data_IF_861281022291
#
_entry.id   IF_861281022291
#
_cell.length_a   1.000
_cell.length_b   1.000
_cell.length_c   1.000
_cell.angle_alpha   90.00
_cell.angle_beta   90.00
_cell.angle_gamma   90.00
#
_symmetry.space_group_name_H-M   'P 1'
#
loop_
_entity.id
_entity.type
_entity.pdbx_description
1 polymer ?
#
# COMPACT_ATOMS: atom_id res chain seq x y z
N UNK A 1 -24.35 6.64 -6.86
CA UNK A 1 -23.21 6.06 -6.13
C UNK A 1 -22.67 4.78 -6.53
N UNK A 2 -21.04 4.75 -6.03
CA UNK A 2 -20.76 3.46 -6.25
C UNK A 2 -21.03 2.04 -5.51
N UNK A 3 -21.54 0.85 -5.92
CA UNK A 3 -21.73 -0.23 -5.45
C UNK A 3 -20.96 -1.03 -6.19
N UNK A 4 -20.93 -2.30 -4.98
CA UNK A 4 -19.85 -3.40 -5.33
C UNK A 4 -20.76 -4.99 -5.30
N UNK A 5 -20.24 -5.87 -6.52
CA UNK A 5 -20.32 -7.10 -6.02
C UNK A 5 -20.27 -8.15 -4.93
N UNK A 6 -20.57 -9.48 -4.56
CA UNK A 6 -19.69 -9.76 -3.57
C UNK A 6 -18.82 -10.31 -4.30
N UNK A 7 -18.35 -10.79 -5.59
CA UNK A 7 -17.39 -11.02 -6.03
C UNK A 7 -16.24 -10.16 -5.81
N UNK A 8 -16.70 -8.91 -6.52
CA UNK A 8 -15.43 -7.63 -6.47
C UNK A 8 -15.39 -7.41 -4.55
N UNK A 9 -15.96 -7.66 -3.64
CA UNK A 9 -15.56 -7.49 -2.29
C UNK A 9 -14.80 -8.39 -1.69
N UNK A 10 -14.87 -9.66 -2.31
CA UNK A 10 -13.96 -11.13 -2.37
C UNK A 10 -12.14 -10.49 -2.56
N UNK A 11 -12.40 -9.81 -3.74
CA UNK A 11 -11.17 -9.85 -4.63
C UNK A 11 -10.64 -8.59 -3.63
N UNK A 12 -11.00 -7.25 -3.20
CA UNK A 12 -10.72 -6.29 -2.90
C UNK A 12 -10.36 -6.51 -1.26
N UNK A 13 -10.90 -7.51 -0.76
CA UNK A 13 -10.89 -8.15 0.86
C UNK A 13 -10.04 -9.26 0.85
N UNK A 14 -9.59 -9.83 -0.46
CA UNK A 14 -8.70 -11.09 0.09
C UNK A 14 -9.18 -12.04 0.63
N UNK A 15 -11.28 -12.33 0.65
CA UNK A 15 -12.19 -12.87 1.60
C UNK A 15 -12.40 -14.28 0.74
N UNK A 16 -12.91 -14.90 1.35
CA UNK A 16 -13.36 -16.18 -0.12
C UNK A 16 -15.07 -15.58 0.28
N UNK A 17 -15.79 -15.53 -1.12
CA UNK A 17 -17.13 -14.86 -0.81
C UNK A 17 -18.21 -15.43 -0.46
N UNK A 18 -18.22 -16.75 -0.28
CA UNK A 18 -19.03 -17.48 0.89
C UNK A 18 -19.08 -16.41 2.53
N UNK A 19 -18.23 -16.08 2.74
CA UNK A 19 -18.11 -15.28 4.17
C UNK A 19 -18.64 -14.01 3.73
N UNK A 20 -18.25 -13.48 2.70
CA UNK A 20 -19.14 -12.23 2.70
C UNK A 20 -20.57 -12.41 2.44
N UNK A 21 -21.29 -13.58 1.68
CA UNK A 21 -22.46 -14.26 1.60
C UNK A 21 -23.13 -14.11 2.90
N UNK A 22 -22.79 -14.99 4.17
CA UNK A 22 -22.11 -14.96 5.58
C UNK A 22 -22.80 -14.07 6.39
N UNK A 23 -21.49 -12.90 5.61
CA UNK A 23 -21.98 -11.24 6.20
C UNK A 23 -23.37 -10.68 6.41
N UNK A 24 -24.12 -10.96 4.91
CA UNK A 24 -24.99 -10.43 4.12
C UNK A 24 -26.11 -11.30 5.20
N UNK A 25 -26.14 -12.28 5.10
CA UNK A 25 -27.24 -12.97 5.33
C UNK A 25 -27.17 -13.14 7.16
N UNK A 26 -25.82 -12.34 7.80
CA UNK A 26 -26.24 -12.43 9.12
C UNK A 26 -26.28 -10.78 9.74
N UNK A 27 -26.39 -10.16 8.96
CA UNK A 27 -26.86 -8.51 8.94
C UNK A 27 -25.64 -7.65 9.30
N UNK A 28 -24.48 -8.29 9.26
CA UNK A 28 -23.10 -7.63 9.24
C UNK A 28 -22.67 -7.11 8.21
N UNK A 29 -22.70 -7.12 7.13
CA UNK A 29 -22.49 -6.20 6.12
C UNK A 29 -23.91 -6.18 5.43
N UNK A 30 -24.54 -4.48 5.23
CA UNK A 30 -25.78 -4.45 4.66
C UNK A 30 -25.69 -4.34 3.06
N UNK A 31 -26.65 -4.71 2.77
CA UNK A 31 -26.64 -5.53 0.69
C UNK A 31 -27.77 -4.92 0.15
N UNK A 32 -28.20 -4.82 -0.68
CA UNK A 32 -29.56 -4.40 -1.54
C UNK A 32 -29.44 -5.49 -2.54
N UNK A 33 -30.62 -6.10 -2.94
CA UNK A 33 -30.77 -7.03 -3.87
C UNK A 33 -31.91 -6.33 -4.73
N UNK A 34 -31.74 -5.62 -5.62
CA UNK A 34 -32.43 -4.94 -6.70
C UNK A 34 -33.32 -6.29 -7.83
N UNK A 35 -33.05 -7.06 -7.87
CA UNK A 35 -33.36 -8.23 -8.62
C UNK A 35 -32.69 -9.89 -7.84
N UNK A 36 -33.40 -11.17 -8.39
CA UNK A 36 -32.84 -12.88 -8.59
C UNK A 36 -31.69 -12.16 -9.28
N UNK A 37 -31.53 -11.68 -10.32
CA UNK A 37 -30.51 -11.88 -11.27
C UNK A 37 -29.29 -11.33 -10.95
N UNK A 38 -29.60 -10.28 -10.54
CA UNK A 38 -28.17 -8.93 -10.25
C UNK A 38 -27.91 -9.69 -8.92
N UNK A 39 -28.20 -10.23 -8.75
CA UNK A 39 -27.53 -10.68 -6.85
C UNK A 39 -27.47 -9.22 -5.71
N UNK A 40 -26.85 -9.48 -4.96
CA UNK A 40 -26.68 -8.63 -3.22
C UNK A 40 -25.50 -7.81 -3.90
N UNK A 41 -25.94 -6.45 -4.49
CA UNK A 41 -25.13 -5.00 -4.05
C UNK A 41 -24.80 -4.76 -2.85
N UNK A 42 -23.73 -3.77 -2.46
CA UNK A 42 -23.30 -2.99 -1.36
C UNK A 42 -22.52 -2.06 -2.08
N UNK A 43 -23.47 -0.73 -1.41
CA UNK A 43 -23.09 0.77 -1.04
C UNK A 43 -21.30 1.05 -0.79
N UNK A 44 -20.62 1.39 -1.41
CA UNK A 44 -19.15 1.99 -0.78
C UNK A 44 -19.41 2.50 0.32
N UNK A 45 -20.80 2.83 1.33
CA UNK A 45 -21.06 3.96 2.08
C UNK A 45 -21.11 2.00 2.77
N UNK A 46 -22.03 1.35 3.19
CA UNK A 46 -21.95 0.16 4.18
C UNK A 46 -20.76 -0.40 4.00
N UNK A 47 -19.76 -0.84 2.95
CA UNK A 47 -18.88 -1.38 3.05
C UNK A 47 -17.79 -0.48 4.07
N UNK A 48 -17.64 0.73 3.87
CA UNK A 48 -17.35 1.60 4.64
C UNK A 48 -17.38 1.84 6.76
N UNK A 49 -18.92 1.41 6.63
CA UNK A 49 -19.02 1.27 7.76
C UNK A 49 -18.60 -0.43 8.64
N UNK A 50 -18.98 -1.11 7.62
CA UNK A 50 -18.41 -2.44 7.90
C UNK A 50 -17.08 -3.00 8.29
N UNK A 51 -16.29 -1.83 7.60
CA UNK A 51 -14.98 -1.77 7.32
C UNK A 51 -14.40 -1.48 9.10
N UNK A 52 -15.17 -0.18 9.12
CA UNK A 52 -14.66 0.42 10.68
C UNK A 52 -15.07 -0.36 11.31
N UNK A 53 -16.05 -1.30 11.80
CA UNK A 53 -16.38 -2.42 12.36
C UNK A 53 -15.83 -3.27 12.67
N UNK A 54 -15.08 -3.99 11.36
CA UNK A 54 -14.01 -5.39 11.29
C UNK A 54 -12.76 -4.74 11.34
N UNK A 55 -11.98 -4.52 12.34
CA UNK A 55 -10.49 -4.35 12.36
C UNK A 55 -9.32 -5.16 11.25
N UNK A 56 -10.03 -6.37 11.01
CA UNK A 56 -9.53 -7.57 10.32
C UNK A 56 -9.35 -7.15 9.02
N UNK A 57 -10.07 -6.37 8.70
CA UNK A 57 -10.29 -6.21 7.27
C UNK A 57 -9.91 -4.90 6.71
N UNK A 58 -9.42 -3.99 7.57
CA UNK A 58 -9.61 -2.61 7.38
C UNK A 58 -8.25 -2.60 7.16
N UNK A 59 -7.33 -3.09 6.94
CA UNK A 59 -6.11 -3.08 6.72
C UNK A 59 -5.81 -3.89 4.95
N UNK A 60 -6.52 -4.62 4.67
CA UNK A 60 -6.79 -5.22 3.11
C UNK A 60 -7.40 -4.18 2.21
N UNK A 61 -8.50 -3.40 2.90
CA UNK A 61 -9.11 -2.87 1.90
C UNK A 61 -8.66 -1.53 1.88
N UNK A 62 -7.98 -0.99 2.59
CA UNK A 62 -7.04 0.35 2.72
C UNK A 62 -5.70 0.00 1.04
N UNK A 63 -5.63 -1.19 1.12
CA UNK A 63 -4.58 -1.44 0.19
C UNK A 63 -5.30 -1.84 -1.07
N UNK A 64 -6.62 -2.05 -1.05
CA UNK A 64 -7.39 -2.20 -2.31
C UNK A 64 -7.66 -0.92 -3.01
N UNK A 65 -8.09 0.20 -1.84
CA UNK A 65 -8.72 1.35 -2.55
C UNK A 65 -7.59 2.36 -3.11
N UNK A 66 -6.24 2.16 -2.99
CA UNK A 66 -5.24 2.86 -3.28
C UNK A 66 -4.98 2.39 -4.68
N UNK A 67 -5.13 1.63 -5.58
CA UNK A 67 -5.61 1.41 -6.11
C UNK A 67 -6.11 2.17 -7.84
N UNK A 68 -6.94 2.95 -7.11
CA UNK A 68 -8.32 2.70 -8.07
C UNK A 68 -8.99 4.50 -7.73
N UNK A 69 -7.83 5.45 -6.98
CA UNK A 69 -7.48 6.93 -7.03
C UNK A 69 -6.65 7.27 -7.05
N UNK A 70 -6.03 8.46 -7.29
CA UNK A 70 -4.86 9.06 -7.71
C UNK A 70 -4.74 9.64 -5.56
N UNK A 71 -5.75 8.87 -5.05
CA UNK A 71 -5.64 9.63 -3.37
C UNK A 71 -4.14 9.30 -3.00
N UNK A 72 -3.84 10.21 -1.99
CA UNK A 72 -2.16 9.99 -1.06
C UNK A 72 -2.72 9.33 0.26
N UNK A 73 -3.23 8.65 0.31
CA UNK A 73 -3.16 7.43 1.31
C UNK A 73 -1.82 7.23 2.03
N UNK A 74 -2.10 8.17 2.81
CA UNK A 74 -0.44 7.62 3.60
C UNK A 74 -0.69 6.14 4.44
N UNK A 75 -0.19 5.33 3.99
CA UNK A 75 -0.46 4.03 5.10
C UNK A 75 -0.36 4.15 6.07
N UNK A 76 -1.42 2.75 7.22
CA UNK A 76 -1.13 2.64 8.52
C UNK A 76 -0.22 1.74 8.64
N UNK A 77 0.93 2.00 8.64
CA UNK A 77 2.26 1.11 8.97
C UNK A 77 3.00 0.98 10.03
N UNK A 78 2.13 1.63 11.43
CA UNK A 78 2.74 1.66 12.37
C UNK A 78 1.51 1.34 13.87
N UNK A 79 1.69 -0.36 14.33
CA UNK A 79 1.72 -0.61 14.98
C UNK A 79 2.20 0.58 16.62
N UNK A 80 1.04 1.32 16.81
CA UNK A 80 1.57 1.87 18.37
C UNK A 80 1.02 3.38 18.13
N UNK A 81 -0.64 3.01 18.72
CA UNK A 81 -1.08 4.51 19.56
C UNK A 81 -0.82 5.52 18.54
N UNK A 82 -1.69 5.54 17.07
CA UNK A 82 -2.79 7.00 17.10
C UNK A 82 -3.65 6.61 15.92
N UNK A 83 -4.46 6.11 16.15
CA UNK A 83 -5.67 5.73 15.24
C UNK A 83 -6.09 6.70 13.88
N UNK A 84 -6.09 6.40 12.63
CA UNK A 84 -7.18 6.63 11.54
C UNK A 84 -7.31 8.14 11.14
N UNK A 85 -6.09 9.04 10.81
CA UNK A 85 -6.25 10.13 10.13
C UNK A 85 -7.02 10.19 8.55
N UNK A 86 -7.76 10.16 8.42
CA UNK A 86 -8.84 10.59 6.66
C UNK A 86 -8.50 11.46 6.38
N UNK A 87 -7.26 12.00 5.56
CA UNK A 87 -7.10 13.44 5.22
C UNK A 87 -8.38 14.40 3.82
N UNK A 88 -9.09 13.42 3.39
CA UNK A 88 -9.68 14.02 2.64
C UNK A 88 -10.89 14.42 1.88
N UNK A 89 -11.54 13.83 2.99
CA UNK A 89 -12.81 13.96 3.01
C UNK A 89 -13.98 14.73 4.45
N UNK A 90 -13.13 15.52 4.95
CA UNK A 90 -13.64 15.75 6.50
C UNK A 90 -13.09 17.42 6.64
N UNK A 91 -14.51 18.01 6.55
CA UNK A 91 -14.44 19.51 7.31
C UNK A 91 -13.31 19.44 8.76
N UNK A 92 -12.31 20.20 8.16
CA UNK A 92 -11.22 20.08 8.97
C UNK A 92 -10.98 20.58 10.37
N UNK A 93 -12.30 20.88 11.00
CA UNK A 93 -12.50 21.38 12.19
C UNK A 93 -12.84 20.08 12.82
N UNK A 94 -13.57 19.07 12.57
CA UNK A 94 -14.55 18.10 13.35
C UNK A 94 -14.08 16.96 14.19
N UNK A 95 -12.79 16.68 13.23
CA UNK A 95 -12.13 15.32 14.11
C UNK A 95 -10.75 15.58 14.45
N UNK A 96 -9.77 16.40 14.97
CA UNK A 96 -9.02 16.82 15.91
C UNK A 96 -9.13 17.22 17.01
N UNK A 97 -10.70 17.71 17.37
CA UNK A 97 -11.17 18.15 18.78
C UNK A 97 -11.61 16.69 19.78
N UNK A 98 -11.94 15.68 18.33
CA UNK A 98 -12.62 14.51 19.16
C UNK A 98 -11.62 13.06 19.39
N UNK A 99 -10.08 13.94 19.54
CA UNK A 99 -8.94 12.58 19.96
C UNK A 99 -8.19 13.37 20.91
N UNK A 100 -8.25 12.85 22.12
CA UNK A 100 -7.67 12.97 23.39
C UNK A 100 -5.99 13.16 23.27
N UNK A 101 -5.78 14.28 21.75
CA UNK A 101 -4.44 13.96 21.79
C UNK A 101 -3.77 15.83 21.49
N UNK A 102 -2.74 16.15 21.82
CA UNK A 102 -2.44 17.88 21.58
C UNK A 102 -2.09 18.01 20.65
N UNK A 103 -2.91 18.84 19.66
CA UNK A 103 -2.44 19.07 17.85
C UNK A 103 -0.58 19.30 18.43
N UNK A 104 -0.21 20.05 19.56
CA UNK A 104 0.94 19.97 19.23
C UNK A 104 2.38 18.88 19.21
N UNK A 105 1.17 17.46 19.52
CA UNK A 105 1.91 15.87 19.74
C UNK A 105 2.47 15.26 18.74
N UNK A 106 0.87 15.73 17.95
CA UNK A 106 0.88 14.90 16.63
C UNK A 106 1.42 15.49 15.34
N UNK A 107 2.55 16.83 15.50
CA UNK A 107 2.98 18.07 15.00
C UNK A 107 4.52 17.36 15.24
N UNK A 108 4.89 16.91 16.23
CA UNK A 108 5.99 16.68 16.98
C UNK A 108 6.12 15.04 16.13
N UNK A 109 5.32 14.60 16.27
CA UNK A 109 5.12 13.12 15.75
C UNK A 109 5.73 12.96 14.39
N UNK A 110 5.00 13.69 13.49
CA UNK A 110 5.09 14.10 12.42
C UNK A 110 6.24 14.47 11.13
N UNK A 111 6.71 15.10 12.30
CA UNK A 111 8.32 16.25 12.49
C UNK A 111 9.16 14.98 12.61
N UNK A 112 9.36 14.40 13.74
CA UNK A 112 10.01 13.39 13.63
C UNK A 112 9.71 11.85 12.38
N UNK A 113 8.78 11.57 12.45
CA UNK A 113 8.56 11.02 11.49
C UNK A 113 9.27 11.08 9.69
N UNK A 114 8.68 12.82 9.25
CA UNK A 114 9.52 13.48 7.87
C UNK A 114 11.26 13.33 8.52
N UNK A 115 11.55 13.35 9.44
CA UNK A 115 13.04 13.02 9.95
C UNK A 115 13.62 11.67 9.80
N UNK A 116 13.04 10.84 10.37
CA UNK A 116 13.96 9.79 9.84
C UNK A 116 13.22 9.25 8.89
N UNK A 117 12.18 9.69 7.92
CA UNK A 117 12.26 8.90 6.01
C UNK A 117 13.18 9.83 5.54
N UNK A 118 13.51 10.85 5.74
CA UNK A 118 14.56 11.51 5.35
C UNK A 118 15.99 10.83 5.34
N UNK A 119 16.46 10.52 6.39
CA UNK A 119 17.82 9.86 6.84
C UNK A 119 17.56 8.81 6.40
N UNK A 120 17.05 7.94 6.16
CA UNK A 120 16.83 6.43 5.64
C UNK A 120 16.83 6.70 3.68
N UNK A 121 16.34 7.80 3.17
CA UNK A 121 16.47 8.19 1.59
C UNK A 121 17.93 8.73 1.49
N UNK A 122 18.53 9.34 2.61
CA UNK A 122 20.12 9.56 2.52
C UNK A 122 20.67 8.70 2.05
N UNK A 123 20.29 7.63 3.43
CA UNK A 123 20.93 6.07 3.28
C UNK A 123 21.21 5.26 2.03
N UNK A 124 19.69 5.45 1.76
CA UNK A 124 19.78 4.53 0.74
C UNK A 124 20.55 5.16 -1.03
N UNK A 125 20.52 6.64 -1.00
CA UNK A 125 21.44 7.04 -1.99
C UNK A 125 22.47 6.94 -1.91
N UNK A 126 23.30 6.82 -1.12
CA UNK A 126 24.31 6.57 -0.62
C UNK A 126 24.77 5.12 -0.82
N UNK A 127 23.70 3.96 -0.57
CA UNK A 127 23.67 2.48 -0.84
C UNK A 127 24.03 2.40 -3.02
N UNK A 128 23.03 3.26 -3.58
CA UNK A 128 22.97 3.68 -4.67
C UNK A 128 24.15 3.67 -5.20
N UNK A 129 25.14 4.80 -4.92
CA UNK A 129 26.34 5.25 -5.41
C UNK A 129 27.65 4.20 -5.08
N UNK A 130 27.20 3.44 -4.16
CA UNK A 130 28.29 2.42 -3.57
C UNK A 130 27.91 1.36 -4.62
N UNK A 131 26.39 0.86 -4.85
CA UNK A 131 26.44 -0.52 -5.20
C UNK A 131 26.63 0.13 -7.66
N UNK A 132 26.80 1.25 -7.82
CA UNK A 132 27.30 1.81 -9.13
C UNK A 132 28.52 1.73 -9.37
N UNK A 133 28.90 2.29 -8.15
CA UNK A 133 30.76 1.92 -8.27
C UNK A 133 30.71 0.57 -8.60
N UNK A 134 30.51 -0.40 -7.42
CA UNK A 134 30.80 -2.03 -7.44
C UNK A 134 30.45 -2.52 -9.16
N UNK A 135 29.28 -2.44 -9.36
CA UNK A 135 28.25 -2.57 -10.84
C UNK A 135 29.92 -1.78 -12.27
N UNK A 136 30.77 -1.15 -12.28
CA UNK A 136 31.22 -0.39 -12.75
C UNK A 136 32.55 -1.07 -13.00
N UNK A 137 33.08 -1.69 -11.40
CA UNK A 137 34.28 -2.53 -11.37
C UNK A 137 33.87 -3.83 -12.12
N UNK A 138 32.96 -4.45 -11.71
CA UNK A 138 32.92 -5.58 -12.40
C UNK A 138 32.75 -5.76 -14.26
N UNK A 139 32.12 -4.86 -14.57
CA UNK A 139 32.09 -3.81 -15.75
C UNK A 139 33.86 -3.95 -16.59
N UNK A 140 34.41 -3.65 -15.93
CA UNK A 140 36.12 -3.43 -15.98
C UNK A 140 36.42 -4.36 -15.87
N UNK A 141 36.47 -5.51 -15.15
CA UNK A 141 36.96 -6.90 -15.16
C UNK A 141 36.87 -7.66 -16.13
N UNK A 142 35.23 -7.90 -16.35
CA UNK A 142 34.89 -8.46 -17.47
C UNK A 142 35.38 -8.26 -18.79
N UNK A 143 35.87 -6.72 -19.17
CA UNK A 143 36.26 -6.49 -19.98
C UNK A 143 37.75 -6.63 -20.74
N UNK A 144 38.57 -6.34 -19.48
CA UNK A 144 39.77 -7.04 -19.25
C UNK A 144 39.52 -8.68 -19.90
N UNK A 145 38.80 -9.33 -19.19
CA UNK A 145 38.80 -10.99 -19.48
C UNK A 145 38.53 -11.09 -20.84
N UNK A 146 37.33 -10.48 -21.18
CA UNK A 146 37.13 -10.49 -22.86
C UNK A 146 38.20 -10.10 -23.84
N UNK A 147 38.84 -9.38 -22.98
CA UNK A 147 40.36 -8.59 -23.96
C UNK A 147 41.13 -9.74 -24.22
N UNK A 148 41.71 -10.38 -22.89
CA UNK A 148 42.63 -11.56 -22.29
C UNK A 148 41.96 -13.02 -23.60
N UNK A 149 40.64 -13.51 -23.56
CA UNK A 149 40.04 -13.97 -24.14
C UNK A 149 40.25 -14.08 -25.74
N UNK A 150 40.12 -12.90 -26.19
CA UNK A 150 40.29 -12.83 -28.26
C UNK A 150 41.95 -12.86 -28.40
N UNK A 151 42.73 -12.50 -27.24
CA UNK A 151 44.44 -12.66 -27.21
C UNK A 151 44.02 -14.08 -27.62
N UNK A 152 44.22 -14.81 -26.73
CA UNK A 152 44.07 -15.88 -26.99
C UNK A 152 43.71 -16.89 -27.88
N UNK A 153 42.37 -16.49 -28.19
CA UNK A 153 42.08 -17.36 -29.73
C UNK A 153 42.44 -16.68 -31.10
N UNK A 154 43.23 -15.32 -30.80
CA UNK A 154 44.16 -14.66 -32.16
C UNK A 154 45.42 -15.69 -31.98
N UNK A 155 46.14 -16.11 -30.98
CA UNK A 155 47.44 -16.57 -30.35
C UNK A 155 46.94 -17.97 -31.17
N UNK A 156 46.00 -19.04 -30.98
CA UNK A 156 45.85 -20.27 -31.45
C UNK A 156 45.59 -20.23 -32.27
N UNK A 157 44.98 -19.54 -33.65
CA UNK A 157 45.00 -19.24 -34.75
C UNK A 157 43.41 -19.86 -34.68
N UNK A 158 42.44 -19.69 -34.16
CA UNK A 158 41.02 -20.09 -34.21
C UNK A 158 40.71 -18.69 -34.69
N UNK A 159 40.36 -18.75 -35.78
CA UNK A 159 39.64 -17.69 -36.23
C UNK A 159 38.72 -18.00 -37.09
#
# INVERSE_FOLDING_TARGET
MKTYSVKEISELLGTNPETIRRWIRSGKLKATQPSKKEGNLISSADLQVFLKGTPKYSSVAAKSLAIATPLISFPLVFGGVLGTLAFEHIDGEYKIKNANISASELIQYLQREIFQHSQSINEKKQDIIHLQSEIQNEQMQIDALKSLVSSIETSLGEK
#
